data_IF_784471384481
#
_entry.id   IF_784471384481
#
_cell.length_a   1.000
_cell.length_b   1.000
_cell.length_c   1.000
_cell.angle_alpha   90.00
_cell.angle_beta   90.00
_cell.angle_gamma   90.00
#
_symmetry.space_group_name_H-M   'P 1'
#
loop_
_entity.id
_entity.type
_entity.pdbx_description
1 polymer ?
#
# COMPACT_ATOMS: atom_id res chain seq x y z
N UNK A 1 -20.38 -11.64 -19.17
CA UNK A 1 -20.64 -11.63 -17.85
C UNK A 1 -19.64 -11.15 -17.04
N UNK A 2 -19.36 -9.45 -16.54
CA UNK A 2 -18.71 -9.08 -15.67
C UNK A 2 -18.52 -9.59 -14.40
N UNK A 3 -17.42 -9.62 -13.83
CA UNK A 3 -16.83 -10.53 -12.46
C UNK A 3 -17.45 -9.93 -11.42
N UNK A 4 -17.52 -10.13 -10.71
CA UNK A 4 -17.56 -9.02 -9.34
C UNK A 4 -16.04 -8.50 -9.38
N UNK A 5 -16.35 -7.50 -9.01
CA UNK A 5 -14.80 -6.48 -8.77
C UNK A 5 -14.71 -6.57 -7.74
N UNK A 6 -13.44 -6.94 -6.94
CA UNK A 6 -13.70 -6.82 -5.36
C UNK A 6 -12.43 -5.08 -4.90
N UNK A 7 -13.69 -5.04 -3.89
CA UNK A 7 -13.63 -3.73 -3.83
C UNK A 7 -13.13 -3.34 -2.37
N UNK A 8 -11.88 -2.94 -2.03
CA UNK A 8 -11.49 -2.49 -0.17
C UNK A 8 -11.95 -1.61 -0.07
N UNK A 9 -12.64 -0.85 1.07
CA UNK A 9 -12.96 0.48 1.27
C UNK A 9 -12.13 1.00 2.25
N UNK A 10 -11.79 2.37 2.37
CA UNK A 10 -11.09 2.99 3.21
C UNK A 10 -11.30 4.13 3.49
N UNK A 11 -12.58 4.49 4.57
CA UNK A 11 -12.92 5.24 5.04
C UNK A 11 -11.80 6.24 5.58
N UNK A 12 -12.14 7.79 5.39
CA UNK A 12 -11.20 9.08 6.03
C UNK A 12 -12.12 9.66 7.09
N UNK A 13 -11.65 9.95 7.93
CA UNK A 13 -12.10 10.97 9.25
C UNK A 13 -12.27 12.31 8.38
N UNK A 14 -12.22 13.39 9.26
CA UNK A 14 -12.50 14.34 8.82
C UNK A 14 -11.74 15.22 8.64
N UNK A 15 -10.52 14.92 9.19
CA UNK A 15 -9.15 15.11 9.09
C UNK A 15 -7.95 14.61 7.71
N UNK A 16 -8.75 13.87 7.24
CA UNK A 16 -8.18 13.18 6.06
C UNK A 16 -7.20 12.04 6.66
N UNK A 17 -7.43 11.42 7.79
CA UNK A 17 -7.26 10.54 8.53
C UNK A 17 -7.48 8.85 8.04
N UNK A 18 -6.88 7.68 8.23
CA UNK A 18 -7.47 6.69 7.84
C UNK A 18 -8.54 6.78 9.00
N UNK A 19 -9.90 5.95 8.85
CA UNK A 19 -10.84 5.57 9.98
C UNK A 19 -10.77 3.97 10.42
N UNK A 20 -9.99 3.59 10.58
CA UNK A 20 -9.26 2.43 10.93
C UNK A 20 -8.76 1.99 12.19
N UNK A 21 -9.04 0.52 12.84
CA UNK A 21 -8.72 0.58 14.00
C UNK A 21 -6.81 0.92 14.08
N UNK A 22 -6.57 1.57 14.76
CA UNK A 22 -4.83 1.51 14.77
C UNK A 22 -4.25 1.51 13.57
N UNK A 23 -4.48 2.37 12.30
CA UNK A 23 -4.18 3.31 11.61
C UNK A 23 -3.36 2.72 10.42
N UNK A 24 -3.09 1.07 10.38
CA UNK A 24 -2.19 0.19 10.01
C UNK A 24 -3.19 -0.52 8.58
N UNK A 25 -2.93 0.08 7.27
CA UNK A 25 -3.17 -0.45 6.38
C UNK A 25 -2.91 -1.50 5.41
N UNK A 26 -3.17 -3.03 5.78
CA UNK A 26 -2.82 -4.21 4.90
C UNK A 26 -3.60 -4.89 3.89
N UNK A 27 -3.22 -4.56 2.68
CA UNK A 27 -3.86 -5.53 1.37
C UNK A 27 -3.26 -6.17 1.04
N UNK A 28 -4.13 -7.63 0.59
CA UNK A 28 -3.73 -8.53 0.27
C UNK A 28 -2.88 -8.38 -1.71
N UNK A 29 -2.39 -9.50 -1.38
CA UNK A 29 -1.77 -9.54 -3.18
C UNK A 29 -2.78 -8.84 -4.25
N UNK A 30 -1.41 -8.07 -5.39
CA UNK A 30 -3.01 -7.73 -6.38
C UNK A 30 -2.65 -9.17 -6.74
N UNK A 31 -4.39 -8.71 -7.71
CA UNK A 31 -4.93 -9.74 -8.33
C UNK A 31 -5.21 -9.67 -9.74
N UNK A 32 -5.47 -10.89 -10.47
CA UNK A 32 -5.69 -9.83 -12.50
C UNK A 32 -6.71 -10.15 -12.45
N UNK A 33 -8.11 -9.55 -12.93
CA UNK A 33 -7.76 -8.39 -13.07
C UNK A 33 -8.20 -7.42 -11.59
N UNK A 34 -7.46 -6.43 -11.63
CA UNK A 34 -6.86 -6.20 -10.31
C UNK A 34 -8.47 -5.50 -9.43
N UNK A 35 -8.11 -5.79 -8.45
CA UNK A 35 -8.82 -5.12 -7.64
C UNK A 35 -8.91 -3.78 -6.66
N UNK A 36 -9.51 -3.10 -6.36
CA UNK A 36 -9.88 -1.32 -5.72
C UNK A 36 -9.43 -1.08 -4.62
N UNK A 37 -9.10 0.04 -3.75
CA UNK A 37 -8.75 0.69 -3.42
C UNK A 37 -9.82 1.53 -3.27
N UNK A 38 -11.00 1.88 -2.80
CA UNK A 38 -11.80 3.25 -2.82
C UNK A 38 -11.39 3.77 -0.99
N UNK A 39 -11.14 5.33 -1.42
CA UNK A 39 -11.06 6.69 -0.14
C UNK A 39 -12.44 6.45 -0.31
N UNK A 40 -13.10 6.52 1.01
CA UNK A 40 -14.44 7.33 1.46
C UNK A 40 -14.35 8.46 1.82
N UNK A 41 -15.11 9.47 1.58
CA UNK A 41 -14.84 10.57 2.20
C UNK A 41 -16.13 10.98 2.45
N UNK A 42 -16.16 11.51 3.52
CA UNK A 42 -17.78 12.53 3.89
C UNK A 42 -17.76 13.38 3.06
N UNK A 43 -18.64 14.04 2.52
CA UNK A 43 -18.96 14.93 0.79
C UNK A 43 -19.02 16.14 1.99
N UNK A 44 -19.00 16.40 3.19
CA UNK A 44 -19.42 17.50 3.90
C UNK A 44 -18.16 17.87 4.63
N UNK A 45 -16.87 17.03 4.63
CA UNK A 45 -15.87 16.79 5.66
C UNK A 45 -14.77 18.15 5.40
N UNK A 46 -14.24 18.58 5.97
CA UNK A 46 -13.61 19.78 6.10
C UNK A 46 -12.25 19.70 5.27
N UNK A 47 -11.90 18.42 4.51
CA UNK A 47 -10.58 18.55 3.62
C UNK A 47 -11.31 18.49 2.11
N UNK A 48 -11.96 18.50 1.55
CA UNK A 48 -13.23 18.80 0.79
C UNK A 48 -13.00 20.33 0.70
N UNK A 49 -12.81 21.56 1.02
CA UNK A 49 -12.78 22.60 1.02
C UNK A 49 -11.74 23.21 0.14
N UNK A 50 -11.77 23.43 -1.11
CA UNK A 50 -10.45 23.14 -1.71
C UNK A 50 -9.99 22.51 -1.73
N UNK A 51 -10.45 21.15 -1.62
CA UNK A 51 -9.57 19.82 -1.17
C UNK A 51 -9.09 19.00 -2.30
N UNK A 52 -7.80 18.17 -2.49
CA UNK A 52 -7.50 17.56 -3.03
C UNK A 52 -6.58 15.73 -1.92
N UNK A 53 -7.34 14.76 -2.56
CA UNK A 53 -6.59 13.45 -2.21
C UNK A 53 -5.53 13.33 -3.25
N UNK A 54 -4.08 13.02 -2.41
CA UNK A 54 -2.81 12.78 -2.94
C UNK A 54 -2.37 11.45 -2.65
N UNK A 55 -2.25 10.48 -3.91
CA UNK A 55 -1.22 8.93 -3.67
C UNK A 55 -0.40 9.15 -4.33
N UNK A 56 0.50 8.37 -4.52
CA UNK A 56 1.58 7.59 -4.90
C UNK A 56 1.29 6.12 -5.78
N UNK A 57 0.41 5.58 -5.24
CA UNK A 57 -0.26 4.40 -6.14
C UNK A 57 -0.15 4.79 -7.59
N UNK A 58 0.97 3.70 -8.38
CA UNK A 58 0.90 4.19 -9.73
C UNK A 58 -0.09 3.58 -10.64
N UNK A 59 -0.17 4.52 -12.06
CA UNK A 59 -1.75 4.13 -12.70
C UNK A 59 -1.28 2.54 -13.34
N UNK A 60 -2.23 1.69 -13.44
CA UNK A 60 -2.13 0.54 -14.93
C UNK A 60 -0.82 0.86 -15.55
N UNK A 61 -0.29 0.11 -15.85
CA UNK A 61 1.43 0.44 -16.69
C UNK A 61 2.52 1.43 -16.25
N UNK A 62 2.08 1.82 -15.17
CA UNK A 62 2.98 3.36 -14.73
C UNK A 62 3.95 2.89 -13.80
N UNK A 63 5.43 3.12 -13.68
CA UNK A 63 6.79 2.72 -12.70
C UNK A 63 5.79 3.87 -11.38
N UNK A 64 6.36 2.99 -10.53
CA UNK A 64 6.32 3.54 -9.08
C UNK A 64 7.57 4.42 -8.99
N UNK A 65 7.18 5.53 -8.28
CA UNK A 65 7.90 6.26 -7.91
C UNK A 65 7.56 6.98 -6.19
N UNK A 66 8.32 7.14 -5.49
CA UNK A 66 7.93 7.61 -4.32
C UNK A 66 7.63 8.77 -3.96
N UNK A 67 8.08 9.74 -4.24
CA UNK A 67 8.03 11.14 -4.68
C UNK A 67 6.78 11.49 -5.72
N UNK A 68 6.14 11.08 -6.72
CA UNK A 68 5.47 11.21 -7.26
C UNK A 68 3.99 10.85 -7.19
N UNK A 69 3.14 12.01 -6.57
CA UNK A 69 1.68 11.81 -6.61
C UNK A 69 0.98 12.19 -7.56
N UNK A 70 -0.24 11.07 -7.78
CA UNK A 70 -1.37 11.68 -8.41
C UNK A 70 -2.66 12.29 -7.40
N UNK A 71 -2.92 13.46 -8.17
CA UNK A 71 -3.97 14.40 -7.10
C UNK A 71 -5.68 13.81 -7.96
N UNK A 72 -6.37 13.92 -7.14
CA UNK A 72 -7.85 13.37 -7.17
C UNK A 72 -8.41 14.53 -6.67
N UNK A 73 -9.59 15.99 -6.88
CA UNK A 73 -10.04 16.58 -6.52
C UNK A 73 -11.08 16.34 -6.04
N UNK A 74 -11.25 17.08 -4.81
CA UNK A 74 -12.41 16.42 -4.08
C UNK A 74 -13.64 17.55 -4.23
N UNK A 75 -14.78 17.22 -4.07
CA UNK A 75 -16.07 17.75 -5.36
C UNK A 75 -17.23 17.79 -4.20
N UNK A 76 -17.37 18.28 -2.90
CA UNK A 76 -17.97 18.72 -1.46
C UNK A 76 -19.79 17.75 -2.62
N UNK A 77 -20.51 17.06 -1.57
CA UNK A 77 -21.48 17.03 -1.85
C UNK A 77 -22.19 16.88 -0.42
N UNK A 78 -23.34 17.56 -0.37
CA UNK A 78 -24.12 17.64 0.63
C UNK A 78 -24.78 16.20 1.18
N UNK A 79 -25.20 15.37 0.02
CA UNK A 79 -26.05 14.46 0.06
C UNK A 79 -25.42 12.78 0.00
N UNK A 80 -24.03 13.23 -0.52
CA UNK A 80 -23.16 11.98 -0.52
C UNK A 80 -21.56 11.76 -0.33
N UNK A 81 -21.49 10.57 -0.22
CA UNK A 81 -20.30 9.79 0.26
C UNK A 81 -18.90 10.19 -1.61
N UNK A 82 -17.68 11.20 -0.71
CA UNK A 82 -17.12 11.22 -2.38
C UNK A 82 -16.52 9.67 -2.24
N UNK A 83 -16.39 9.02 -3.46
CA UNK A 83 -15.65 7.78 -3.83
C UNK A 83 -14.85 7.79 -5.00
N UNK A 84 -13.82 7.74 -4.29
CA UNK A 84 -11.90 7.39 -5.35
C UNK A 84 -11.69 5.89 -5.12
N UNK A 85 -11.66 5.72 -6.64
CA UNK A 85 -11.04 4.35 -6.56
C UNK A 85 -9.89 4.12 -7.46
N UNK A 86 -8.78 3.41 -6.98
CA UNK A 86 -8.10 3.40 -7.27
C UNK A 86 -7.39 2.01 -7.63
N UNK A 87 -6.99 1.42 -8.46
CA UNK A 87 -6.57 0.34 -8.49
C UNK A 87 -5.31 -0.16 -8.16
N UNK A 88 -5.71 -1.56 -7.74
CA UNK A 88 -3.78 -1.92 -6.97
C UNK A 88 -3.17 -2.88 -7.90
N UNK A 89 -2.43 -2.45 -8.81
CA UNK A 89 -1.57 -3.26 -9.51
C UNK A 89 -0.63 -4.24 -9.53
N UNK A 90 0.44 -3.42 -8.43
CA UNK A 90 1.44 -3.82 -7.78
C UNK A 90 1.71 -4.07 -6.12
N UNK A 91 2.62 -5.09 -6.14
CA UNK A 91 2.73 -4.85 -4.49
C UNK A 91 3.71 -3.79 -3.94
N UNK A 92 3.89 -3.53 -2.69
CA UNK A 92 4.92 -2.16 -2.09
C UNK A 92 3.96 -1.55 -1.00
N UNK A 93 4.73 -0.36 -0.67
CA UNK A 93 4.27 0.93 0.37
C UNK A 93 4.30 1.62 -0.50
N UNK A 94 2.60 1.95 -0.43
CA UNK A 94 1.79 3.35 -0.71
C UNK A 94 1.89 4.85 0.00
N UNK A 95 1.94 5.84 -0.39
CA UNK A 95 1.52 6.61 0.15
C UNK A 95 0.29 7.56 0.20
N UNK A 96 -0.28 8.01 0.55
CA UNK A 96 -1.16 9.12 0.30
C UNK A 96 -1.74 10.14 1.86
N UNK A 97 -2.09 11.39 0.89
CA UNK A 97 -2.28 12.73 2.01
C UNK A 97 -3.23 13.52 1.24
N UNK A 98 -4.06 14.57 1.85
CA UNK A 98 -4.59 15.54 1.68
C UNK A 98 -3.92 16.89 1.55
N UNK A 99 -4.73 17.50 0.93
CA UNK A 99 -4.67 18.65 0.77
C UNK A 99 -5.94 20.07 0.84
N UNK A 100 -6.03 20.56 1.70
CA UNK A 100 -7.34 21.33 1.66
C UNK A 100 -7.12 23.24 2.45
N UNK A 101 -7.89 23.82 2.29
CA UNK A 101 -8.07 25.15 3.04
C UNK A 101 -9.03 25.37 4.13
N UNK A 102 -8.21 25.22 5.38
CA UNK A 102 -8.75 25.01 6.65
C UNK A 102 -9.56 26.22 6.85
N UNK A 103 -10.83 26.06 7.78
CA UNK A 103 -11.73 27.21 7.95
C UNK A 103 -10.95 28.60 8.78
N UNK A 104 -11.14 29.78 8.42
CA UNK A 104 -10.53 30.56 8.99
C UNK A 104 -10.86 30.70 10.19
N UNK A 105 -9.92 31.42 11.41
CA UNK A 105 -10.80 31.93 12.74
C UNK A 105 -11.66 32.67 12.60
N UNK A 106 -12.60 32.81 13.42
CA UNK A 106 -13.99 33.86 13.12
C UNK A 106 -13.33 35.00 13.72
N UNK A 107 -12.67 36.29 12.98
CA UNK A 107 -12.59 37.39 13.08
C UNK A 107 -13.20 38.50 12.28
N UNK A 108 -13.77 39.59 12.86
CA UNK A 108 -14.12 41.02 12.44
C UNK A 108 -13.44 41.45 11.45
N UNK A 109 -11.98 41.31 11.31
CA UNK A 109 -11.38 42.22 9.97
C UNK A 109 -10.88 41.12 8.99
N UNK A 110 -10.41 41.86 8.03
CA UNK A 110 -10.36 41.25 6.71
C UNK A 110 -9.43 40.10 6.76
N UNK A 111 -9.78 38.80 6.06
CA UNK A 111 -9.21 37.50 6.30
C UNK A 111 -8.03 37.17 6.00
N UNK A 112 -6.67 37.36 6.00
CA UNK A 112 -5.32 36.85 5.39
C UNK A 112 -5.52 35.96 4.31
N UNK A 113 -4.92 35.63 3.06
CA UNK A 113 -4.87 34.82 2.33
C UNK A 113 -4.55 33.66 2.81
N UNK A 114 -5.56 32.82 2.24
CA UNK A 114 -5.99 31.38 3.17
C UNK A 114 -4.68 30.81 2.19
N UNK A 115 -4.08 29.60 2.87
CA UNK A 115 -2.65 28.86 2.85
C UNK A 115 -3.38 27.79 2.90
N UNK A 116 -3.40 26.63 1.53
CA UNK A 116 -3.65 25.70 1.67
C UNK A 116 -2.60 24.56 2.72
N UNK A 117 -3.46 23.37 3.25
CA UNK A 117 -2.46 22.76 4.40
C UNK A 117 -2.53 21.62 4.03
N UNK A 118 -1.54 20.78 3.80
CA UNK A 118 -1.41 19.55 4.21
C UNK A 118 -1.59 18.71 5.18
N UNK A 119 -2.51 17.46 4.77
CA UNK A 119 -2.45 15.95 6.25
C UNK A 119 -1.65 15.75 6.40
N UNK A 120 -1.52 14.88 7.64
CA UNK A 120 -0.18 13.81 7.69
C UNK A 120 0.35 12.87 6.28
N UNK A 121 1.16 12.56 6.61
CA UNK A 121 0.98 11.39 5.44
C UNK A 121 0.83 9.74 5.94
N UNK A 122 -0.07 9.18 5.08
CA UNK A 122 -0.40 8.03 5.93
C UNK A 122 0.17 6.92 5.18
N UNK A 123 -0.33 5.55 5.06
CA UNK A 123 0.95 4.42 4.41
C UNK A 123 -0.69 3.24 4.08
N UNK A 124 0.19 2.52 2.87
CA UNK A 124 -0.90 1.48 2.72
C UNK A 124 0.50 0.38 2.13
N UNK A 125 0.47 -0.33 3.16
CA UNK A 125 1.54 -1.73 2.57
C UNK A 125 0.11 -2.53 1.59
N UNK A 126 0.21 -3.03 0.66
CA UNK A 126 0.14 -3.93 -0.51
C UNK A 126 1.14 -5.55 -0.24
N UNK A 127 0.86 -6.50 0.18
CA UNK A 127 2.01 -7.89 0.63
C UNK A 127 2.08 -8.37 -1.17
N UNK A 128 3.25 -9.25 -1.01
CA UNK A 128 3.29 -9.41 -2.48
C UNK A 128 2.91 -11.02 -2.32
N UNK A 129 2.36 -11.41 -3.44
CA UNK A 129 2.17 -12.01 -4.52
C UNK A 129 3.12 -13.51 -4.62
N UNK A 130 3.53 -14.30 -3.18
CA UNK A 130 4.54 -15.53 -3.30
C UNK A 130 3.77 -16.86 -4.11
N UNK A 131 4.50 -17.67 -5.03
CA UNK A 131 4.26 -18.85 -5.31
C UNK A 131 5.54 -19.82 -5.77
N UNK A 132 5.17 -21.02 -5.16
CA UNK A 132 6.34 -22.08 -5.08
C UNK A 132 5.18 -23.35 -6.22
N UNK A 133 6.22 -23.50 -7.44
CA UNK A 133 5.55 -24.58 -8.39
C UNK A 133 4.49 -24.78 -9.14
N UNK A 134 4.22 -23.01 -8.61
CA UNK A 134 2.35 -22.46 -9.39
C UNK A 134 1.50 -22.91 -8.54
N UNK A 135 1.76 -22.94 -7.42
CA UNK A 135 0.59 -23.13 -6.04
C UNK A 135 0.84 -21.49 -5.21
N UNK A 136 0.03 -21.38 -5.17
CA UNK A 136 -0.01 -19.52 -3.69
C UNK A 136 0.50 -20.12 -2.64
N UNK A 137 1.44 -19.46 -2.60
CA UNK A 137 2.15 -19.68 -0.86
C UNK A 137 1.60 -18.34 0.04
N UNK A 138 1.10 -18.15 0.52
CA UNK A 138 0.30 -17.68 1.59
C UNK A 138 1.87 -17.08 2.62
N UNK A 139 1.72 -15.66 3.05
CA UNK A 139 3.30 -15.55 3.73
C UNK A 139 3.01 -16.16 5.04
N UNK A 140 2.05 -16.39 5.71
CA UNK A 140 2.10 -17.02 6.93
C UNK A 140 2.37 -18.65 6.78
N UNK A 141 2.34 -19.10 5.50
CA UNK A 141 3.17 -20.98 5.65
C UNK A 141 4.66 -20.47 5.48
N UNK A 142 5.13 -19.59 5.44
CA UNK A 142 6.57 -19.25 5.39
C UNK A 142 7.13 -20.01 6.27
N UNK A 143 8.14 -20.96 5.87
CA UNK A 143 9.06 -21.66 6.83
C UNK A 143 10.81 -21.49 6.41
N UNK A 144 11.31 -20.43 7.22
CA UNK A 144 12.24 -20.08 6.70
C UNK A 144 13.50 -20.85 6.98
N UNK A 145 14.60 -21.19 6.03
CA UNK A 145 15.55 -21.81 7.33
C UNK A 145 16.87 -20.89 6.47
N UNK A 146 17.50 -20.19 7.57
CA UNK A 146 18.86 -19.43 6.88
C UNK A 146 19.79 -20.29 7.62
N UNK A 147 21.10 -20.21 5.76
CA UNK A 147 22.11 -20.39 5.63
C UNK A 147 23.06 -19.34 5.68
N UNK A 148 24.40 -19.84 6.59
CA UNK A 148 25.68 -19.23 6.17
C UNK A 148 26.61 -19.82 5.47
N UNK A 149 26.76 -18.96 4.43
CA UNK A 149 27.19 -19.45 2.89
C UNK A 149 28.95 -20.18 3.27
N UNK A 150 29.41 -19.47 4.25
CA UNK A 150 30.47 -19.93 4.24
C UNK A 150 30.93 -21.20 4.96
N UNK A 151 29.78 -21.60 5.75
CA UNK A 151 29.74 -23.29 6.23
C UNK A 151 29.64 -24.09 5.27
N UNK A 152 28.86 -23.81 3.82
CA UNK A 152 28.04 -24.67 3.12
C UNK A 152 29.24 -25.90 2.25
N UNK A 153 30.08 -25.03 2.28
CA UNK A 153 31.54 -25.75 1.67
C UNK A 153 31.82 -25.16 0.33
N UNK A 154 32.00 -25.96 -0.69
CA UNK A 154 32.03 -25.57 -2.07
C UNK A 154 31.05 -25.63 -2.63
N UNK A 155 30.23 -24.71 -3.78
CA UNK A 155 29.47 -24.56 -4.33
C UNK A 155 29.56 -25.11 -6.07
N UNK A 156 29.15 -26.13 -6.59
CA UNK A 156 27.29 -26.79 -6.26
C UNK A 156 27.66 -27.99 -4.93
N UNK A 157 28.50 -28.94 -5.71
CA UNK A 157 28.79 -30.02 -4.68
C UNK A 157 28.20 -30.46 -2.95
N UNK A 158 29.08 -29.59 -2.70
CA UNK A 158 28.43 -29.79 -0.93
C UNK A 158 27.60 -29.25 -0.20
N UNK A 159 26.87 -27.90 -1.46
CA UNK A 159 25.54 -27.43 -1.01
C UNK A 159 24.26 -28.35 -1.32
N UNK A 160 24.06 -29.05 -2.12
CA UNK A 160 23.56 -29.78 -2.47
C UNK A 160 23.01 -30.93 -1.67
N UNK A 161 23.96 -31.52 -0.55
CA UNK A 161 23.58 -32.02 0.42
C UNK A 161 22.51 -31.42 1.79
N UNK A 162 23.05 -30.13 2.13
CA UNK A 162 22.49 -29.27 2.60
C UNK A 162 20.98 -28.55 2.40
N UNK A 163 20.95 -28.47 1.05
CA UNK A 163 19.55 -28.31 0.82
C UNK A 163 18.62 -28.92 0.61
N UNK A 164 19.05 -30.30 0.34
CA UNK A 164 18.10 -32.03 0.45
C UNK A 164 17.70 -31.95 2.28
N UNK A 165 18.92 -31.89 2.95
CA UNK A 165 18.71 -31.86 4.62
C UNK A 165 16.99 -30.55 4.56
N UNK A 166 17.50 -29.31 3.83
CA UNK A 166 16.67 -28.52 4.54
C UNK A 166 15.37 -28.79 4.17
N UNK A 167 14.96 -29.60 2.24
CA UNK A 167 13.76 -29.59 1.96
C UNK A 167 12.89 -30.60 2.75
N UNK A 168 13.62 -31.98 3.20
CA UNK A 168 13.15 -33.10 3.93
C UNK A 168 12.82 -32.35 5.29
N UNK A 169 12.79 -31.38 5.85
CA UNK A 169 12.17 -30.76 7.32
C UNK A 169 11.10 -29.68 6.14
N UNK A 170 10.84 -29.69 5.41
CA UNK A 170 9.60 -28.78 4.77
C UNK A 170 9.43 -27.17 5.40
N UNK A 171 10.99 -27.07 5.09
CA UNK A 171 11.14 -25.59 4.58
C UNK A 171 11.11 -25.50 3.55
N UNK A 172 10.55 -24.11 2.66
CA UNK A 172 10.38 -23.32 1.74
C UNK A 172 10.40 -22.54 1.33
N UNK A 173 11.44 -21.89 1.89
CA UNK A 173 12.39 -20.64 1.56
C UNK A 173 13.82 -20.57 2.55
N UNK A 174 14.52 -20.24 2.02
CA UNK A 174 15.62 -20.34 2.50
C UNK A 174 16.15 -18.78 2.51
N UNK A 175 16.85 -18.34 3.72
CA UNK A 175 17.55 -17.05 3.99
C UNK A 175 19.32 -17.63 3.74
N UNK A 176 19.82 -16.46 2.41
CA UNK A 176 21.43 -16.70 2.43
C UNK A 176 22.00 -15.66 3.28
N UNK A 177 22.84 -15.64 4.31
CA UNK A 177 24.06 -14.29 4.12
C UNK A 177 24.67 -13.86 3.11
N UNK A 178 24.89 -12.49 2.89
CA UNK A 178 25.07 -11.77 1.82
C UNK A 178 26.30 -12.94 1.26
N UNK A 179 25.80 -13.62 -0.14
CA UNK A 179 26.88 -13.98 -0.93
C UNK A 179 27.58 -13.44 -2.13
N UNK A 180 27.82 -12.12 -1.52
CA UNK A 180 28.95 -11.68 -2.39
C UNK A 180 30.38 -11.85 -1.94
N UNK A 181 31.69 -11.58 -3.13
CA UNK A 181 32.97 -11.99 -2.57
C UNK A 181 32.94 -10.84 -0.75
N UNK A 182 33.49 -11.63 -0.61
CA UNK A 182 34.15 -11.08 0.71
C UNK A 182 35.40 -10.10 0.80
#
# INVERSE_FOLDING_TARGET
MGGAKQVYLLPLTDGGAPDIPGEYIYLPPPTTPAYVLRFVIEGTSSICREGSLWTNIPEECAEFDRSKFRQFSLQPDFNKDIHIDVPINQAGAFAFYTTYSPLPEFTASSLPSQKQEKSEVHYVDVSPALSLQGADLPLDALSIFSVISKFMGKYPTDWDSHLRGISQRNYNMIHFTPLMQR
#
